data_IF_514780052758
#
_entry.id   IF_514780052758
#
_cell.length_a   1.000
_cell.length_b   1.000
_cell.length_c   1.000
_cell.angle_alpha   90.00
_cell.angle_beta   90.00
_cell.angle_gamma   90.00
#
_symmetry.space_group_name_H-M   'P 1'
#
loop_
_entity.id
_entity.type
_entity.pdbx_description
1 polymer ?
#
# COMPACT_ATOMS: atom_id res chain seq x y z
N UNK A 1 -6.61 -19.13 -63.38
CA UNK A 1 -7.61 -19.43 -64.20
C UNK A 1 -7.00 -18.98 -65.82
N UNK A 2 -6.02 -19.98 -66.30
CA UNK A 2 -5.16 -19.55 -67.71
C UNK A 2 -6.47 -20.28 -69.24
N UNK A 3 -6.84 -20.85 -69.25
CA UNK A 3 -7.88 -20.88 -69.86
C UNK A 3 -8.72 -20.04 -70.57
N UNK A 4 -8.36 -19.34 -71.62
CA UNK A 4 -10.01 -18.71 -72.32
C UNK A 4 -10.36 -19.52 -73.69
N UNK A 5 -11.52 -18.81 -74.04
CA UNK A 5 -11.82 -18.68 -75.47
C UNK A 5 -11.08 -17.79 -76.25
N UNK A 6 -10.64 -18.10 -77.19
CA UNK A 6 -9.81 -17.72 -78.03
C UNK A 6 -10.32 -17.39 -79.37
N UNK A 7 -9.74 -16.35 -80.22
CA UNK A 7 -10.17 -16.80 -81.80
C UNK A 7 -11.90 -16.47 -82.08
N UNK A 8 -12.66 -15.92 -81.06
CA UNK A 8 -14.09 -16.01 -81.32
C UNK A 8 -14.49 -15.40 -82.12
N UNK A 9 -14.97 -15.44 -83.14
CA UNK A 9 -16.05 -15.13 -84.31
C UNK A 9 -17.17 -14.36 -83.70
N UNK A 10 -17.17 -13.05 -84.26
CA UNK A 10 -17.97 -12.22 -83.31
C UNK A 10 -19.31 -11.84 -84.15
N UNK A 11 -19.61 -12.46 -85.44
CA UNK A 11 -20.73 -12.50 -86.38
C UNK A 11 -21.17 -13.86 -85.72
N UNK A 12 -20.61 -14.56 -85.36
CA UNK A 12 -21.33 -15.82 -84.42
C UNK A 12 -22.20 -16.15 -83.29
N UNK A 13 -23.65 -16.64 -83.78
CA UNK A 13 -24.69 -16.66 -82.47
C UNK A 13 -24.05 -16.85 -81.49
N UNK A 14 -22.95 -17.57 -80.87
CA UNK A 14 -22.21 -18.08 -79.79
C UNK A 14 -21.26 -17.09 -79.42
N UNK A 15 -21.15 -16.13 -80.37
CA UNK A 15 -20.06 -14.92 -79.86
C UNK A 15 -20.41 -14.53 -78.13
N UNK A 16 -21.76 -14.11 -78.03
CA UNK A 16 -21.69 -13.39 -76.72
C UNK A 16 -21.69 -13.99 -75.70
N UNK A 17 -22.02 -15.86 -76.06
CA UNK A 17 -21.68 -16.67 -74.73
C UNK A 17 -20.30 -16.73 -74.39
N UNK A 18 -19.63 -17.03 -75.37
CA UNK A 18 -17.91 -17.22 -75.84
C UNK A 18 -17.15 -16.23 -74.71
N UNK A 19 -17.68 -15.03 -74.84
CA UNK A 19 -17.70 -13.28 -74.24
C UNK A 19 -18.01 -13.34 -72.90
N UNK A 20 -19.21 -13.82 -72.31
CA UNK A 20 -19.95 -14.11 -71.14
C UNK A 20 -18.55 -15.29 -70.16
N UNK A 21 -18.39 -16.37 -70.89
CA UNK A 21 -17.66 -17.36 -70.33
C UNK A 21 -16.41 -16.44 -69.65
N UNK A 22 -15.39 -15.81 -70.78
CA UNK A 22 -14.29 -15.02 -70.71
C UNK A 22 -14.56 -13.96 -69.56
N UNK A 23 -15.38 -13.32 -69.22
CA UNK A 23 -15.59 -12.25 -68.77
C UNK A 23 -15.96 -13.17 -67.01
N UNK A 24 -16.82 -14.27 -66.97
CA UNK A 24 -17.07 -14.83 -65.85
C UNK A 24 -15.62 -15.34 -65.51
N UNK A 25 -14.69 -15.99 -66.13
CA UNK A 25 -13.27 -16.08 -65.86
C UNK A 25 -12.49 -15.03 -65.61
N UNK A 26 -12.40 -14.04 -66.12
CA UNK A 26 -11.63 -12.94 -65.44
C UNK A 26 -11.55 -12.66 -64.08
N UNK A 27 -13.47 -12.00 -63.93
CA UNK A 27 -13.91 -11.87 -62.50
C UNK A 27 -13.81 -13.01 -61.36
N UNK A 28 -13.70 -13.97 -62.06
CA UNK A 28 -13.24 -14.96 -60.78
C UNK A 28 -11.99 -15.56 -60.65
N UNK A 29 -10.71 -15.08 -61.39
CA UNK A 29 -9.63 -15.19 -61.13
C UNK A 29 -9.04 -13.56 -60.30
N UNK A 30 -9.78 -12.88 -60.54
CA UNK A 30 -9.05 -11.74 -59.79
C UNK A 30 -9.62 -11.72 -58.83
N UNK A 31 -10.85 -12.41 -58.22
CA UNK A 31 -10.94 -12.14 -56.84
C UNK A 31 -10.34 -13.36 -56.15
N UNK A 32 -10.05 -14.67 -56.88
CA UNK A 32 -9.17 -15.41 -56.03
C UNK A 32 -8.22 -15.10 -55.91
N UNK A 33 -7.13 -14.27 -56.79
CA UNK A 33 -6.01 -13.66 -56.76
C UNK A 33 -5.76 -12.44 -55.46
N UNK A 34 -6.99 -11.06 -55.43
CA UNK A 34 -7.05 -10.42 -54.60
C UNK A 34 -7.41 -11.18 -53.12
N UNK A 35 -7.88 -11.93 -53.23
CA UNK A 35 -8.63 -12.81 -51.86
C UNK A 35 -7.42 -13.70 -51.35
N UNK A 36 -6.68 -14.17 -52.00
CA UNK A 36 -5.38 -14.89 -51.37
C UNK A 36 -4.33 -13.86 -51.20
N UNK A 37 -4.14 -12.70 -51.99
CA UNK A 37 -3.14 -11.51 -50.98
C UNK A 37 -3.92 -11.15 -50.27
N UNK A 38 -5.30 -10.38 -50.03
CA UNK A 38 -5.38 -9.88 -49.06
C UNK A 38 -5.52 -10.93 -47.18
N UNK A 39 -5.44 -12.15 -47.31
CA UNK A 39 -5.74 -13.64 -46.66
C UNK A 39 -3.94 -13.40 -46.08
N UNK A 40 -3.22 -13.06 -47.09
CA UNK A 40 -1.82 -13.44 -46.86
C UNK A 40 -0.95 -12.42 -45.93
N UNK A 41 -1.80 -11.09 -46.48
CA UNK A 41 -1.32 -10.54 -45.09
C UNK A 41 -2.13 -10.24 -44.05
N UNK A 42 -3.32 -10.63 -43.60
CA UNK A 42 -4.02 -11.27 -42.65
C UNK A 42 -3.47 -12.19 -41.68
N UNK A 43 -2.67 -12.94 -42.36
CA UNK A 43 -1.34 -14.11 -41.35
C UNK A 43 -0.85 -13.37 -40.72
N UNK A 44 0.22 -12.31 -41.22
CA UNK A 44 1.32 -11.40 -41.10
C UNK A 44 0.54 -10.19 -39.54
N UNK A 45 -0.90 -10.33 -39.48
CA UNK A 45 -1.43 -8.98 -38.74
C UNK A 45 -1.87 -8.16 -39.60
N UNK A 46 -1.73 -7.68 -40.99
CA UNK A 46 -1.78 -6.34 -41.59
C UNK A 46 -3.15 -6.45 -42.62
N UNK A 47 -3.89 -5.58 -41.52
CA UNK A 47 -5.71 -5.49 -42.00
C UNK A 47 -5.28 -4.78 -43.05
N UNK A 48 -4.58 -3.57 -43.43
CA UNK A 48 -4.78 -2.72 -44.11
C UNK A 48 -4.88 -3.06 -45.66
N UNK A 49 -4.68 -4.06 -45.91
CA UNK A 49 -4.55 -4.93 -47.54
C UNK A 49 -5.77 -5.44 -47.47
N UNK A 50 -6.61 -4.76 -47.83
CA UNK A 50 -8.52 -5.07 -48.86
C UNK A 50 -8.56 -5.40 -50.22
N UNK A 51 -9.22 -6.07 -50.18
CA UNK A 51 -9.48 -6.61 -51.73
C UNK A 51 -10.16 -5.75 -53.02
N UNK A 52 -9.66 -5.26 -53.87
CA UNK A 52 -9.72 -4.68 -54.70
C UNK A 52 -11.62 -4.97 -55.28
N UNK A 53 -12.02 -4.00 -55.42
CA UNK A 53 -13.24 -4.05 -55.67
C UNK A 53 -13.93 -3.98 -57.59
N UNK A 54 -12.77 -3.36 -58.01
CA UNK A 54 -12.91 -2.53 -59.18
C UNK A 54 -12.74 -3.72 -60.09
N UNK A 55 -14.33 -3.69 -60.68
CA UNK A 55 -14.80 -5.12 -61.77
C UNK A 55 -15.35 -5.88 -60.94
N UNK A 56 -15.46 -5.96 -59.93
CA UNK A 56 -16.19 -7.20 -59.21
C UNK A 56 -18.24 -6.90 -59.38
N UNK A 57 -18.42 -7.51 -59.77
CA UNK A 57 -20.30 -7.44 -59.59
C UNK A 57 -20.83 -8.77 -58.87
N UNK A 58 -22.13 -8.77 -58.61
CA UNK A 58 -22.94 -9.80 -58.05
C UNK A 58 -22.35 -10.13 -56.59
N UNK A 59 -22.03 -11.60 -56.69
CA UNK A 59 -21.51 -12.39 -55.54
C UNK A 59 -20.33 -11.96 -55.49
N UNK A 60 -19.40 -11.78 -56.18
CA UNK A 60 -17.77 -11.00 -55.99
C UNK A 60 -17.79 -10.04 -55.45
N UNK A 61 -18.79 -8.99 -55.34
CA UNK A 61 -18.81 -8.07 -54.87
C UNK A 61 -19.20 -7.82 -53.33
N UNK A 62 -20.42 -8.51 -53.09
CA UNK A 62 -20.77 -8.71 -52.01
C UNK A 62 -19.92 -9.79 -50.95
N UNK A 63 -19.17 -10.50 -51.72
CA UNK A 63 -17.97 -11.49 -51.11
C UNK A 63 -16.64 -10.39 -50.28
N UNK A 64 -16.01 -9.74 -51.64
CA UNK A 64 -15.56 -8.51 -51.32
C UNK A 64 -15.78 -7.65 -49.90
N UNK A 65 -16.89 -7.32 -50.05
CA UNK A 65 -17.47 -6.09 -49.38
C UNK A 65 -17.45 -6.47 -48.18
N UNK A 66 -18.06 -8.34 -47.60
CA UNK A 66 -17.99 -8.29 -46.39
C UNK A 66 -16.53 -8.64 -45.92
N UNK A 67 -15.55 -9.51 -46.50
CA UNK A 67 -14.19 -9.28 -46.41
C UNK A 67 -13.54 -8.32 -46.44
N UNK A 68 -14.00 -7.28 -46.45
CA UNK A 68 -13.22 -6.03 -46.22
C UNK A 68 -13.85 -5.26 -45.05
N UNK A 69 -15.10 -5.72 -44.89
CA UNK A 69 -15.69 -5.23 -43.26
C UNK A 69 -15.36 -6.16 -42.65
N UNK A 70 -15.05 -7.34 -42.36
CA UNK A 70 -14.81 -7.72 -41.17
C UNK A 70 -13.10 -7.81 -40.79
N UNK A 71 -12.41 -7.30 -42.02
CA UNK A 71 -10.87 -7.10 -41.88
C UNK A 71 -10.70 -5.61 -41.09
N UNK A 72 -11.76 -4.43 -41.50
CA UNK A 72 -11.61 -3.46 -40.47
C UNK A 72 -12.02 -3.89 -39.17
N UNK A 73 -13.04 -4.91 -38.35
CA UNK A 73 -13.28 -5.27 -37.85
C UNK A 73 -12.18 -5.91 -36.61
N UNK A 74 -10.92 -6.35 -37.08
CA UNK A 74 -10.04 -7.23 -36.74
C UNK A 74 -9.39 -6.13 -36.73
N UNK A 75 -8.82 -4.88 -37.18
CA UNK A 75 -7.81 -3.79 -37.21
C UNK A 75 -8.08 -3.56 -36.07
N UNK A 76 -9.80 -2.63 -36.23
CA UNK A 76 -10.03 -1.85 -34.44
C UNK A 76 -10.18 -3.52 -33.53
N UNK A 77 -10.04 -4.33 -33.73
CA UNK A 77 -9.90 -5.31 -32.12
C UNK A 77 -8.41 -5.43 -31.76
N UNK A 78 -7.47 -5.14 -32.98
CA UNK A 78 -6.54 -5.49 -32.53
C UNK A 78 -5.72 -4.22 -32.18
N UNK A 79 -6.04 -3.47 -32.55
CA UNK A 79 -5.68 -1.37 -32.15
C UNK A 79 -6.31 -1.69 -30.83
N UNK A 80 -7.59 -1.71 -30.17
CA UNK A 80 -8.30 -1.71 -29.66
C UNK A 80 -7.29 -2.99 -27.91
N UNK A 81 -6.84 -3.83 -27.93
CA UNK A 81 -6.19 -4.71 -27.43
C UNK A 81 -5.12 -3.70 -27.40
N UNK A 82 -4.35 -3.69 -28.06
CA UNK A 82 -2.84 -2.93 -27.53
C UNK A 82 -3.24 -2.20 -26.63
N UNK A 83 -3.76 -0.91 -26.90
CA UNK A 83 -4.28 0.17 -26.00
C UNK A 83 -4.56 -0.34 -24.99
N UNK A 84 -5.17 -0.99 -24.77
CA UNK A 84 -5.83 -1.92 -23.32
C UNK A 84 -4.55 -2.93 -22.82
N UNK A 85 -4.11 -3.12 -23.40
CA UNK A 85 -2.48 -3.97 -23.42
C UNK A 85 -1.49 -3.28 -21.93
N UNK A 86 -1.46 -1.64 -23.02
CA UNK A 86 -0.88 -1.09 -22.82
C UNK A 86 -1.13 -0.17 -21.41
N UNK A 87 -2.43 0.25 -21.18
CA UNK A 87 -2.97 0.85 -20.36
C UNK A 87 -2.76 -0.15 -18.87
N UNK A 88 -2.93 -1.81 -19.00
CA UNK A 88 -2.74 -2.78 -18.13
C UNK A 88 -1.41 -2.51 -17.69
N UNK A 89 -0.02 -2.77 -18.29
CA UNK A 89 0.84 -2.06 -17.96
C UNK A 89 1.44 -1.06 -17.44
N UNK A 90 0.54 -0.03 -17.52
CA UNK A 90 1.03 1.30 -16.93
C UNK A 90 0.59 1.19 -15.36
N UNK A 91 -0.66 0.80 -15.43
CA UNK A 91 -1.25 0.56 -14.42
C UNK A 91 -0.79 -0.36 -13.11
N UNK A 92 -0.60 -1.59 -13.86
CA UNK A 92 0.58 -2.59 -13.18
C UNK A 92 1.71 -1.68 -12.91
N UNK A 93 2.39 -1.45 -13.44
CA UNK A 93 3.74 -0.52 -13.04
C UNK A 93 3.59 0.54 -11.59
N UNK A 94 2.48 1.20 -12.00
CA UNK A 94 1.95 2.12 -11.06
C UNK A 94 1.67 1.11 -9.61
N UNK A 95 1.31 0.15 -9.54
CA UNK A 95 0.72 -0.21 -8.21
C UNK A 95 2.34 -1.08 -7.67
N UNK A 96 2.55 -1.62 -8.44
CA UNK A 96 4.22 -2.50 -8.10
C UNK A 96 4.96 -0.84 -7.11
N UNK A 97 4.90 0.34 -8.09
CA UNK A 97 5.82 1.34 -7.74
C UNK A 97 5.07 1.73 -6.29
N UNK A 98 3.64 2.01 -5.91
CA UNK A 98 3.06 2.43 -5.01
C UNK A 98 3.50 1.08 -3.77
N UNK A 99 3.43 -0.16 -3.96
CA UNK A 99 3.19 -1.16 -3.21
C UNK A 99 5.10 -1.17 -2.52
N UNK A 100 5.98 -0.68 -3.21
CA UNK A 100 7.16 -0.40 -2.91
C UNK A 100 7.70 0.64 -1.88
N UNK A 101 7.30 1.91 -2.46
CA UNK A 101 7.25 2.75 -1.37
C UNK A 101 6.45 2.75 -0.17
N UNK A 102 5.12 2.13 0.32
CA UNK A 102 4.56 1.49 1.13
C UNK A 102 5.49 1.10 2.47
N UNK A 103 6.17 -0.47 1.64
CA UNK A 103 6.82 -1.21 1.69
C UNK A 103 8.15 -0.69 2.76
N UNK A 104 8.68 0.31 1.81
CA UNK A 104 10.11 1.39 2.48
C UNK A 104 9.32 2.47 3.91
N UNK A 105 8.32 2.74 3.58
CA UNK A 105 7.81 3.40 4.80
C UNK A 105 7.27 2.92 6.06
N UNK A 106 6.69 1.23 5.56
CA UNK A 106 6.28 0.74 6.71
C UNK A 106 7.72 0.02 7.19
N UNK A 107 8.49 0.26 6.90
CA UNK A 107 9.63 -0.51 7.43
C UNK A 107 10.38 0.61 8.36
N UNK A 108 10.59 1.86 8.11
CA UNK A 108 11.02 2.80 8.64
C UNK A 108 10.05 3.18 10.21
N UNK A 109 8.94 2.92 9.87
CA UNK A 109 7.61 3.09 10.81
C UNK A 109 8.03 1.87 11.95
N UNK A 110 8.23 0.71 11.50
CA UNK A 110 8.89 -0.42 12.27
C UNK A 110 9.91 -0.13 12.97
N UNK A 111 10.85 0.59 11.96
CA UNK A 111 12.32 0.77 13.19
C UNK A 111 12.12 2.04 14.31
N UNK A 112 11.54 2.97 13.74
CA UNK A 112 11.07 3.89 14.65
C UNK A 112 10.34 3.35 15.89
N UNK A 113 9.05 2.71 15.67
CA UNK A 113 8.74 1.76 16.78
C UNK A 113 9.51 0.67 17.68
N UNK A 114 10.81 0.56 17.01
CA UNK A 114 11.60 -0.36 17.82
C UNK A 114 12.50 0.63 18.56
N UNK A 115 12.70 1.97 17.89
CA UNK A 115 13.50 3.08 19.32
C UNK A 115 12.64 3.13 19.81
N UNK A 116 11.35 4.11 19.94
CA UNK A 116 10.31 4.53 21.16
C UNK A 116 10.38 3.22 22.08
N UNK A 117 10.16 1.77 22.04
CA UNK A 117 10.23 0.55 22.36
C UNK A 117 11.12 0.44 23.56
N UNK A 118 12.56 0.33 23.11
CA UNK A 118 13.93 0.63 23.48
C UNK A 118 13.86 1.97 24.68
N UNK A 119 13.39 3.39 24.10
CA UNK A 119 13.58 4.16 25.36
C UNK A 119 12.83 4.12 26.36
N UNK A 120 10.95 3.56 25.76
CA UNK A 120 10.83 3.27 26.87
C UNK A 120 10.90 2.35 27.73
N UNK A 121 11.69 0.91 27.42
CA UNK A 121 12.06 0.19 28.47
C UNK A 121 13.50 0.76 29.46
N UNK A 122 14.03 1.98 28.96
CA UNK A 122 15.25 2.25 29.77
C UNK A 122 14.35 3.07 30.79
N UNK A 123 13.10 3.87 30.24
CA UNK A 123 12.40 5.01 31.38
C UNK A 123 11.80 3.98 31.94
N UNK A 124 11.18 2.78 32.22
CA UNK A 124 10.63 1.86 32.93
C UNK A 124 11.91 1.52 33.94
N UNK A 125 12.60 1.10 33.46
CA UNK A 125 13.89 0.72 34.45
C UNK A 125 14.39 2.14 35.44
N UNK A 126 14.59 3.09 35.08
CA UNK A 126 15.18 4.50 35.57
C UNK A 126 13.99 4.45 36.97
N UNK A 127 12.66 4.18 36.45
CA UNK A 127 11.51 4.58 37.30
C UNK A 127 11.52 3.48 38.50
N UNK A 128 11.99 2.13 38.01
CA UNK A 128 11.91 1.34 39.42
C UNK A 128 12.77 1.65 40.05
N UNK A 129 14.06 1.96 39.50
CA UNK A 129 15.42 2.50 40.79
C UNK A 129 15.16 3.15 41.29
N UNK A 130 14.12 4.22 41.03
CA UNK A 130 13.82 5.72 41.77
C UNK A 130 12.77 5.46 42.39
N UNK A 131 12.06 4.18 42.58
CA UNK A 131 11.06 3.87 43.35
C UNK A 131 11.48 2.87 44.49
N UNK A 132 12.63 2.16 44.20
CA UNK A 132 13.65 1.75 45.36
C UNK A 132 14.15 2.64 46.14
N UNK A 133 14.60 3.57 45.74
CA UNK A 133 15.19 4.66 46.06
C UNK A 133 14.53 5.65 47.44
N UNK A 134 12.92 5.64 46.68
CA UNK A 134 12.08 6.52 47.40
C UNK A 134 11.78 5.34 48.57
N UNK A 135 11.42 4.11 48.32
CA UNK A 135 11.24 3.50 49.94
C UNK A 135 12.47 3.40 50.43
N UNK A 136 14.17 3.35 50.29
CA UNK A 136 14.68 3.34 51.46
C UNK A 136 15.12 4.66 51.73
N UNK A 137 14.44 5.71 51.40
CA UNK A 137 14.34 7.02 52.08
C UNK A 137 13.03 7.13 52.96
N UNK A 138 11.76 6.30 52.56
CA UNK A 138 10.82 6.47 53.89
C UNK A 138 11.18 5.26 55.40
N UNK A 139 11.83 4.38 54.83
CA UNK A 139 12.19 3.66 55.97
C UNK A 139 13.48 4.24 56.79
N UNK A 140 14.14 5.42 56.30
CA UNK A 140 15.04 6.13 56.72
C UNK A 140 14.29 6.84 57.78
N UNK A 141 13.36 7.88 57.41
CA UNK A 141 12.33 8.36 57.70
C UNK A 141 11.76 7.75 59.00
N UNK A 142 11.19 6.45 58.80
CA UNK A 142 10.54 5.95 60.00
C UNK A 142 11.78 5.47 61.06
N UNK A 143 12.81 5.25 61.05
CA UNK A 143 13.42 4.60 61.56
C UNK A 143 13.95 6.45 62.79
N UNK A 144 14.13 7.43 62.24
CA UNK A 144 14.33 8.74 62.48
C UNK A 144 12.85 9.16 63.25
N UNK A 145 11.76 8.70 63.15
CA UNK A 145 11.10 9.21 63.47
C UNK A 145 10.82 8.39 64.97
N UNK A 146 11.11 7.23 64.88
CA UNK A 146 11.39 6.02 66.18
C UNK A 146 11.93 6.92 66.64
N UNK A 147 13.45 7.15 66.75
CA UNK A 147 14.17 7.73 67.38
C UNK A 147 13.31 9.33 68.19
N UNK A 148 13.58 9.62 67.16
CA UNK A 148 12.77 11.47 67.65
C UNK A 148 11.32 11.10 69.17
N UNK A 149 10.90 10.39 68.73
CA UNK A 149 9.69 9.59 69.55
C UNK A 149 10.72 9.13 70.99
N UNK A 150 11.54 8.44 70.58
CA UNK A 150 12.08 8.18 72.41
C UNK A 150 12.30 8.74 72.45
N UNK A 151 13.44 9.81 72.07
CA UNK A 151 14.07 11.36 72.42
C UNK A 151 12.71 12.27 73.64
N UNK A 152 11.66 12.02 72.40
CA UNK A 152 10.49 12.65 73.13
C UNK A 152 10.37 12.46 74.25
N UNK A 153 10.24 11.05 74.73
CA UNK A 153 9.85 10.32 76.23
C UNK A 153 11.07 10.49 77.07
N UNK A 154 12.16 10.40 76.58
CA UNK A 154 13.10 10.62 77.63
C UNK A 154 13.15 12.15 78.16
N UNK A 155 12.83 13.44 76.98
CA UNK A 155 12.25 14.59 77.49
C UNK A 155 11.70 14.67 78.49
N UNK A 156 10.55 14.11 78.06
CA UNK A 156 9.49 14.34 79.04
C UNK A 156 9.21 13.61 80.18
N UNK A 157 10.27 12.47 81.00
CA UNK A 157 10.74 12.07 81.60
C UNK A 157 11.86 12.77 82.50
N UNK A 158 12.31 13.24 82.15
CA UNK A 158 13.64 14.63 82.78
C UNK A 158 12.65 15.74 82.92
N UNK A 159 11.90 16.52 82.40
CA UNK A 159 10.98 17.80 82.80
C UNK A 159 10.35 17.31 83.53
N UNK A 160 10.23 15.86 84.03
CA UNK A 160 8.61 15.34 85.00
C UNK A 160 9.79 15.32 86.44
N UNK A 161 10.89 14.71 86.06
CA UNK A 161 11.98 14.78 87.24
C UNK A 161 12.53 16.09 87.87
N UNK A 162 12.54 17.24 86.98
CA UNK A 162 13.17 18.11 87.10
C UNK A 162 11.99 19.43 88.01
N UNK A 163 10.96 19.09 87.61
CA UNK A 163 9.54 19.57 88.37
C UNK A 163 9.40 19.10 89.84
N UNK A 164 9.79 17.69 90.01
CA UNK A 164 10.00 17.40 91.03
C UNK A 164 10.89 17.88 92.48
N UNK A 165 12.51 17.78 91.61
CA UNK A 165 13.00 18.06 92.35
C UNK A 165 12.57 19.33 92.75
N UNK A 166 12.51 20.79 91.65
CA UNK A 166 12.19 21.96 91.97
C UNK A 166 10.88 22.16 92.96
N UNK A 167 10.27 21.12 93.15
CA UNK A 167 8.77 21.24 94.42
C UNK A 167 9.95 20.85 95.72
N UNK A 168 10.64 20.00 95.65
CA UNK A 168 11.16 19.32 96.97
C UNK A 168 11.88 20.49 97.72
N UNK A 169 12.77 21.27 96.26
CA UNK A 169 13.75 22.55 96.96
C UNK A 169 12.41 23.59 97.24
N UNK A 170 11.62 24.39 96.74
CA UNK A 170 10.95 25.07 97.16
C UNK A 170 10.28 24.93 98.90
N UNK A 171 10.33 23.22 98.82
CA UNK A 171 9.29 23.06 100.39
C UNK A 171 10.58 23.24 100.98
N UNK A 172 11.67 22.78 100.97
CA UNK A 172 13.23 22.83 101.87
C UNK A 172 12.98 24.40 102.13
N UNK A 173 12.88 25.12 100.85
CA UNK A 173 13.51 26.21 101.24
C UNK A 173 12.08 27.37 102.22
N UNK A 174 10.92 26.85 102.42
CA UNK A 174 10.19 27.25 103.32
C UNK A 174 10.47 26.59 104.27
N UNK A 175 10.39 25.36 104.57
CA UNK A 175 10.63 24.98 105.87
C UNK A 175 12.19 25.74 106.68
N UNK A 176 12.96 26.69 105.85
CA UNK A 176 14.41 26.84 106.32
C UNK A 176 13.94 28.28 106.69
N UNK A 177 12.63 28.89 105.89
CA UNK A 177 12.29 30.53 106.16
C UNK A 177 10.85 30.50 107.62
N UNK A 178 10.65 29.28 107.49
CA UNK A 178 9.50 29.50 108.86
C UNK A 178 10.68 29.15 110.33
N UNK A 179 12.27 28.31 109.74
CA UNK A 179 12.69 28.64 110.93
C UNK A 179 14.00 29.73 111.43
N UNK A 180 14.08 29.99 110.36
CA UNK A 180 14.20 31.79 110.41
C UNK A 180 13.65 32.94 111.12
N UNK A 181 12.46 32.61 111.41
CA UNK A 181 10.85 33.35 111.96
C UNK A 181 11.43 33.25 113.03
N UNK A 182 11.38 31.78 113.43
CA UNK A 182 11.70 31.81 115.16
C UNK A 182 12.61 32.09 115.96
N UNK A 183 14.10 32.79 114.88
CA UNK A 183 14.90 33.02 115.89
C UNK A 183 14.70 34.38 116.20
#
# INVERSE_FOLDING_TARGET
>A
FEGRIINIDDESPMASLFHGINDLIDRTDAYVRESTACLEHVERNEYWRQIIQTGMVGAFLTASTKINAALRSMEDKVKGFETTASSFEETVFGVVELVASASTELSSSASSMKEITQESSTKVQDTDDSAESALANVETVAAASEELSSSIREISSQVANGLERTREAAASASEVGDLAEEL
#
